data_IF_413464032868
#
_entry.id   IF_413464032868
#
_cell.length_a   1.000
_cell.length_b   1.000
_cell.length_c   1.000
_cell.angle_alpha   90.00
_cell.angle_beta   90.00
_cell.angle_gamma   90.00
#
_symmetry.space_group_name_H-M   'P 1'
#
loop_
_entity.id
_entity.type
_entity.pdbx_description
1 polymer ?
#
# COMPACT_ATOMS: atom_id res chain seq x y z
N UNK A 1 9.07 4.08 -21.80
CA UNK A 1 9.43 2.23 -21.42
C UNK A 1 8.67 1.36 -20.78
N UNK A 2 8.82 0.28 -21.40
CA UNK A 2 7.35 -0.66 -20.45
C UNK A 2 8.30 -1.51 -19.45
N UNK A 3 7.69 -1.54 -18.11
CA UNK A 3 8.18 -2.24 -17.10
C UNK A 3 9.26 -3.64 -17.63
N UNK A 4 8.89 -3.95 -17.98
CA UNK A 4 9.33 -5.40 -18.62
C UNK A 4 10.85 -5.24 -19.20
N UNK A 5 10.87 -4.17 -20.29
CA UNK A 5 12.22 -4.18 -20.93
C UNK A 5 13.25 -3.47 -19.60
N UNK A 6 12.79 -2.75 -18.75
CA UNK A 6 13.61 -2.58 -17.48
C UNK A 6 14.21 -3.56 -16.78
N UNK A 7 13.59 -4.78 -16.50
CA UNK A 7 13.83 -6.24 -15.78
C UNK A 7 14.93 -6.78 -16.83
N UNK A 8 14.91 -6.63 -17.95
CA UNK A 8 15.45 -7.62 -18.82
C UNK A 8 16.92 -6.71 -19.38
N UNK A 9 16.70 -5.55 -19.11
CA UNK A 9 18.09 -4.64 -19.06
C UNK A 9 18.98 -4.90 -18.10
N UNK A 10 18.57 -4.56 -17.01
CA UNK A 10 19.18 -5.15 -15.91
C UNK A 10 20.05 -6.26 -15.39
N UNK A 11 19.30 -7.08 -15.89
CA UNK A 11 19.88 -8.82 -16.04
C UNK A 11 20.68 -8.68 -16.91
N UNK A 12 20.55 -8.20 -18.44
CA UNK A 12 22.00 -7.80 -18.86
C UNK A 12 22.98 -6.91 -18.54
N UNK A 13 22.83 -6.15 -17.60
CA UNK A 13 24.32 -5.45 -16.83
C UNK A 13 24.57 -5.76 -15.80
N UNK A 14 24.13 -6.69 -15.38
CA UNK A 14 24.65 -7.88 -14.04
C UNK A 14 25.17 -9.18 -14.44
N UNK A 15 26.38 -9.29 -14.17
CA UNK A 15 26.69 -10.73 -14.27
C UNK A 15 26.45 -11.57 -13.28
N UNK A 16 25.95 -12.47 -13.52
CA UNK A 16 25.21 -13.62 -12.57
C UNK A 16 24.00 -13.39 -12.09
N UNK A 17 23.31 -12.65 -13.12
CA UNK A 17 21.81 -12.51 -12.60
C UNK A 17 20.91 -13.36 -13.34
N UNK A 18 20.29 -13.52 -12.45
CA UNK A 18 19.22 -14.94 -12.13
C UNK A 18 17.57 -14.47 -12.23
N UNK A 19 17.11 -13.14 -11.49
CA UNK A 19 16.36 -12.73 -11.86
C UNK A 19 16.05 -11.74 -11.37
N UNK A 20 15.27 -10.82 -11.94
CA UNK A 20 14.67 -9.31 -11.63
C UNK A 20 13.17 -9.32 -11.60
N UNK A 21 13.07 -8.83 -10.63
CA UNK A 21 11.11 -7.95 -10.71
C UNK A 21 10.82 -7.09 -10.62
N UNK A 22 9.91 -6.56 -10.85
CA UNK A 22 8.61 -5.19 -10.19
C UNK A 22 7.75 -5.60 -9.63
N UNK A 23 7.75 -5.37 -8.38
CA UNK A 23 6.65 -6.10 -7.36
C UNK A 23 5.43 -4.95 -7.04
N UNK A 24 4.50 -5.35 -7.10
CA UNK A 24 2.97 -4.71 -6.33
C UNK A 24 3.13 -5.17 -4.88
N UNK A 25 3.64 -4.33 -3.97
CA UNK A 25 3.29 -4.30 -2.57
C UNK A 25 1.93 -4.87 -2.08
N UNK A 26 0.54 -3.93 -2.86
CA UNK A 26 -0.39 -4.50 -1.96
C UNK A 26 -1.08 -5.99 -2.76
N UNK A 27 -0.62 -6.50 -3.69
CA UNK A 27 -0.71 -7.44 -4.14
C UNK A 27 0.05 -8.74 -3.37
N UNK A 28 1.66 -8.54 -3.80
CA UNK A 28 2.70 -9.42 -3.65
C UNK A 28 3.19 -9.99 -4.77
N UNK A 29 2.23 -9.55 -5.96
CA UNK A 29 2.21 -10.17 -7.64
C UNK A 29 3.58 -8.98 -8.40
N UNK A 30 4.38 -9.82 -9.28
CA UNK A 30 5.18 -8.71 -9.90
C UNK A 30 4.28 -8.17 -10.96
N UNK A 31 4.75 -6.67 -11.16
CA UNK A 31 4.04 -5.82 -12.14
C UNK A 31 4.90 -6.58 -13.26
N UNK A 32 6.55 -6.88 -13.44
CA UNK A 32 7.07 -7.06 -14.15
C UNK A 32 7.71 -8.16 -13.81
N UNK A 33 9.02 -8.91 -14.49
CA UNK A 33 9.47 -9.78 -14.40
C UNK A 33 10.30 -10.65 -15.46
N UNK A 34 11.75 -10.82 -15.30
CA UNK A 34 12.53 -11.70 -15.72
C UNK A 34 13.64 -12.92 -15.47
N UNK A 35 13.87 -13.86 -15.73
CA UNK A 35 14.77 -14.74 -15.13
C UNK A 35 15.49 -15.21 -16.02
N UNK A 36 16.41 -15.53 -15.78
CA UNK A 36 17.46 -16.65 -16.59
C UNK A 36 17.20 -18.12 -17.15
N UNK A 37 16.81 -18.38 -18.27
CA UNK A 37 16.15 -19.32 -19.03
C UNK A 37 16.63 -20.57 -18.49
N UNK A 38 18.24 -20.64 -18.35
CA UNK A 38 18.58 -21.99 -17.41
C UNK A 38 19.15 -21.83 -16.04
N UNK A 39 18.58 -20.91 -15.29
CA UNK A 39 18.97 -20.66 -13.87
C UNK A 39 18.35 -21.23 -12.93
N UNK A 40 18.90 -21.60 -11.41
CA UNK A 40 18.32 -22.14 -10.33
C UNK A 40 16.48 -21.62 -10.16
N UNK A 41 16.36 -20.59 -10.40
CA UNK A 41 15.26 -19.65 -10.74
C UNK A 41 14.52 -19.61 -11.92
N UNK A 42 12.86 -19.96 -11.56
CA UNK A 42 12.39 -20.06 -12.80
C UNK A 42 11.10 -19.00 -12.43
N UNK A 43 10.27 -18.45 -12.96
CA UNK A 43 9.03 -17.74 -13.13
C UNK A 43 8.12 -18.38 -11.58
N UNK A 44 8.20 -18.88 -11.11
CA UNK A 44 7.17 -19.45 -10.02
C UNK A 44 8.10 -19.36 -9.08
N UNK A 45 9.39 -19.72 -8.49
CA UNK A 45 9.97 -19.03 -8.01
C UNK A 45 9.99 -17.76 -7.11
N UNK A 46 10.30 -16.93 -8.52
CA UNK A 46 10.47 -15.51 -8.90
C UNK A 46 8.57 -15.22 -8.34
N UNK A 47 7.72 -15.41 -8.29
CA UNK A 47 6.83 -15.26 -7.88
C UNK A 47 7.01 -15.58 -6.38
N UNK A 48 6.66 -16.71 -6.33
CA UNK A 48 6.92 -16.86 -4.61
C UNK A 48 8.05 -15.59 -3.60
N UNK A 49 9.14 -15.62 -4.53
CA UNK A 49 10.30 -14.68 -3.53
C UNK A 49 9.25 -13.20 -3.87
N UNK A 50 8.60 -12.86 -5.16
CA UNK A 50 7.64 -11.86 -5.27
C UNK A 50 6.78 -11.00 -3.88
N UNK A 51 6.16 -12.61 -3.57
CA UNK A 51 5.29 -12.24 -2.26
C UNK A 51 6.03 -12.26 -1.01
N UNK A 52 6.93 -13.21 -0.46
CA UNK A 52 7.57 -12.88 0.46
C UNK A 52 8.34 -11.68 0.77
N UNK A 53 8.91 -10.93 -0.38
CA UNK A 53 9.20 -9.42 -0.74
C UNK A 53 8.16 -8.60 -0.16
N UNK A 54 6.98 -8.72 -0.56
CA UNK A 54 5.82 -8.15 0.27
C UNK A 54 5.38 -8.07 1.44
N UNK A 55 5.96 -9.44 1.93
CA UNK A 55 6.06 -9.63 3.50
C UNK A 55 6.61 -8.73 4.40
N UNK A 56 7.92 -8.37 3.80
CA UNK A 56 8.75 -8.17 4.55
C UNK A 56 8.98 -6.38 4.91
N UNK A 57 8.60 -6.01 3.10
CA UNK A 57 8.37 -4.05 3.23
C UNK A 57 7.10 -3.53 3.86
N UNK A 58 5.51 -4.47 3.78
CA UNK A 58 4.20 -3.88 3.85
C UNK A 58 3.19 -4.96 5.21
N UNK A 59 4.09 -6.64 4.83
CA UNK A 59 3.39 -7.49 5.97
C UNK A 59 3.55 -7.20 7.07
N UNK A 60 3.15 -8.45 7.89
CA UNK A 60 2.79 -8.65 9.29
C UNK A 60 4.37 -8.67 9.86
N UNK A 61 5.36 -9.06 8.71
CA UNK A 61 7.00 -9.02 9.48
C UNK A 61 7.91 -7.72 9.32
N UNK A 62 7.02 -6.84 8.45
CA UNK A 62 7.66 -5.25 8.15
C UNK A 62 7.16 -4.68 9.35
N UNK A 63 6.34 -4.95 9.54
CA UNK A 63 5.42 -3.97 10.78
C UNK A 63 5.59 -4.57 12.34
N UNK A 64 5.79 -5.78 11.87
CA UNK A 64 6.50 -6.34 13.61
C UNK A 64 8.38 -5.47 13.67
N UNK A 65 9.07 -5.47 12.71
CA UNK A 65 10.24 -5.05 12.59
C UNK A 65 10.11 -3.11 12.89
N UNK A 66 9.17 -2.48 12.24
CA UNK A 66 8.53 -1.26 12.12
C UNK A 66 8.65 -0.98 14.16
N UNK A 67 7.34 -2.09 14.56
CA UNK A 67 7.27 -1.46 16.18
C UNK A 67 8.28 -2.27 16.85
N UNK A 68 9.19 -3.11 16.50
CA UNK A 68 10.69 -3.05 17.40
C UNK A 68 11.48 -1.88 17.35
N UNK A 69 11.70 -1.93 16.21
CA UNK A 69 12.66 -0.22 15.99
C UNK A 69 12.11 1.25 16.19
N UNK A 70 10.96 1.21 16.42
CA UNK A 70 9.91 2.53 16.34
C UNK A 70 9.48 2.56 17.75
N UNK A 71 9.30 1.74 18.39
CA UNK A 71 9.06 1.88 20.12
C UNK A 71 10.01 2.82 21.07
N UNK A 72 10.93 3.12 20.25
CA UNK A 72 11.55 4.43 21.49
C UNK A 72 11.66 5.82 21.08
N UNK A 73 10.83 6.11 19.74
CA UNK A 73 10.93 7.56 19.56
C UNK A 73 9.90 8.08 19.54
N UNK A 74 8.78 8.41 20.24
CA UNK A 74 7.67 8.99 19.71
C UNK A 74 6.81 9.65 18.85
N UNK A 75 7.12 8.55 17.64
CA UNK A 75 6.77 8.57 16.41
C UNK A 75 5.62 8.07 15.92
N UNK A 76 4.63 8.59 15.67
CA UNK A 76 3.89 7.78 14.82
C UNK A 76 4.40 6.92 14.06
N UNK A 77 3.80 5.68 13.46
CA UNK A 77 4.09 4.42 12.64
C UNK A 77 3.55 5.47 11.89
N UNK A 78 4.81 5.43 10.85
CA UNK A 78 5.16 6.31 9.47
C UNK A 78 3.67 5.64 8.81
N UNK A 79 3.04 6.22 7.77
CA UNK A 79 1.93 5.58 7.37
C UNK A 79 2.85 4.74 5.89
N UNK A 80 3.98 5.49 5.32
CA UNK A 80 4.72 5.29 4.59
C UNK A 80 6.03 3.63 4.58
N UNK A 81 5.85 3.12 5.89
CA UNK A 81 6.89 2.29 6.47
C UNK A 81 7.97 2.70 6.31
N UNK A 82 9.18 2.03 7.12
CA UNK A 82 10.58 1.99 7.48
C UNK A 82 11.16 1.62 6.75
N UNK A 83 10.66 0.81 5.79
CA UNK A 83 12.16 -0.77 5.70
C UNK A 83 12.32 0.14 4.04
N UNK A 84 13.31 0.85 3.86
CA UNK A 84 13.83 1.01 2.25
C UNK A 84 14.22 0.24 1.12
N UNK A 85 15.24 -0.70 2.13
CA UNK A 85 16.15 -1.62 1.02
C UNK A 85 16.01 -2.60 1.93
N UNK A 86 16.32 -3.82 1.56
CA UNK A 86 16.90 -5.15 2.26
C UNK A 86 18.27 -5.61 1.41
N UNK A 87 18.58 -6.42 2.02
CA UNK A 87 19.87 -7.56 1.65
C UNK A 87 19.55 -8.88 1.87
N UNK A 88 19.76 -9.64 1.68
CA UNK A 88 19.31 -11.36 1.89
C UNK A 88 20.80 -12.04 0.96
N UNK A 89 21.19 -12.83 1.43
CA UNK A 89 22.31 -13.55 1.40
C UNK A 89 22.10 -14.83 1.96
N UNK A 90 22.13 -16.01 0.20
CA UNK A 90 21.90 -17.22 0.97
C UNK A 90 23.26 -17.74 0.62
N UNK A 91 23.42 -19.65 0.42
CA UNK A 91 24.80 -20.53 -0.23
C UNK A 91 24.89 -19.75 -1.61
N UNK A 92 23.77 -19.60 -2.39
CA UNK A 92 24.04 -19.78 -3.57
C UNK A 92 23.08 -18.10 -4.32
N UNK A 93 23.17 -17.51 -3.51
CA UNK A 93 22.99 -16.42 -4.44
C UNK A 93 22.60 -14.73 -3.35
N UNK A 94 22.70 -13.38 -3.90
CA UNK A 94 22.70 -12.54 -3.43
C UNK A 94 21.03 -12.26 -3.74
N UNK A 95 20.28 -11.12 -2.64
CA UNK A 95 18.76 -11.10 -2.93
C UNK A 95 18.83 -9.24 -2.78
N UNK A 96 18.65 -8.76 -3.57
CA UNK A 96 18.48 -7.59 -3.38
C UNK A 96 17.22 -6.31 -3.68
N UNK A 97 16.20 -5.54 -2.81
CA UNK A 97 14.85 -5.48 -2.48
C UNK A 97 15.31 -3.95 -2.34
N UNK A 98 14.49 -3.51 -3.18
CA UNK A 98 14.23 -1.48 -2.65
C UNK A 98 13.04 -1.03 -3.34
N UNK A 99 12.34 -0.33 -2.08
CA UNK A 99 11.19 0.38 -2.69
C UNK A 99 11.73 2.18 -3.87
N UNK A 100 11.02 1.46 -4.86
CA UNK A 100 10.60 2.65 -5.97
C UNK A 100 10.96 4.03 -5.36
N UNK A 101 11.68 4.51 -5.90
CA UNK A 101 11.58 6.23 -5.33
C UNK A 101 10.47 6.91 -5.94
N UNK A 102 9.52 7.62 -4.81
CA UNK A 102 8.13 8.46 -5.80
C UNK A 102 7.18 7.16 -5.97
N UNK A 103 7.16 5.78 -5.11
CA UNK A 103 6.15 4.84 -5.57
C UNK A 103 6.54 3.78 -4.46
N UNK A 104 6.18 4.04 -2.99
CA UNK A 104 6.02 3.35 -2.09
C UNK A 104 5.46 1.96 -1.67
N UNK A 105 4.35 1.76 -3.01
CA UNK A 105 3.63 1.06 -3.33
C UNK A 105 4.53 -0.05 -3.93
N UNK A 106 5.94 -0.22 -4.81
CA UNK A 106 6.52 -1.00 -5.63
C UNK A 106 7.46 -1.25 -5.21
N UNK A 107 8.36 -2.45 -5.07
CA UNK A 107 9.48 -2.71 -5.16
C UNK A 107 10.14 -3.78 -6.23
N UNK A 108 11.64 -2.54 -6.42
CA UNK A 108 12.29 -3.66 -7.38
C UNK A 108 12.77 -4.58 -6.81
N UNK A 109 12.96 -6.31 -6.90
CA UNK A 109 13.92 -7.01 -7.25
C UNK A 109 15.11 -7.23 -7.74
N UNK A 110 15.94 -7.57 -7.49
CA UNK A 110 17.58 -8.31 -8.21
C UNK A 110 17.65 -9.69 -7.78
N UNK A 111 17.95 -10.73 -8.01
CA UNK A 111 18.72 -11.75 -7.86
C UNK A 111 19.97 -12.41 -8.71
N UNK A 112 21.33 -12.25 -7.74
CA UNK A 112 22.04 -12.56 -8.74
C UNK A 112 22.43 -14.12 -7.54
N UNK A 113 23.52 -14.68 -8.94
CA UNK A 113 24.28 -15.78 -8.00
C UNK A 113 25.40 -15.21 -7.28
N UNK A 114 27.06 -16.44 -6.64
CA UNK A 114 27.94 -15.57 -6.06
C UNK A 114 28.68 -15.15 -6.08
N UNK A 115 29.02 -15.38 -7.89
CA UNK A 115 30.14 -15.09 -8.74
C UNK A 115 29.82 -13.40 -8.65
N UNK A 116 28.27 -12.62 -9.06
CA UNK A 116 28.21 -11.43 -8.76
C UNK A 116 28.84 -10.75 -7.35
N UNK A 117 29.24 -9.20 -7.92
CA UNK A 117 29.94 -8.47 -7.36
C UNK A 117 28.37 -7.81 -6.19
N UNK A 118 28.51 -7.48 -5.08
CA UNK A 118 27.55 -7.65 -4.15
C UNK A 118 27.42 -5.54 -4.30
N UNK A 119 28.35 -5.25 -4.36
CA UNK A 119 28.50 -3.82 -4.64
C UNK A 119 28.21 -3.29 -6.15
N UNK A 120 28.31 -3.96 -7.12
CA UNK A 120 27.62 -3.80 -8.62
C UNK A 120 26.44 -4.24 -8.73
N UNK A 121 25.80 -5.07 -7.61
CA UNK A 121 24.22 -5.16 -7.85
C UNK A 121 23.86 -4.00 -7.16
N UNK A 122 24.31 -3.89 -5.99
CA UNK A 122 23.56 -2.44 -5.58
C UNK A 122 23.46 -1.28 -5.99
N UNK A 123 24.64 -0.93 -7.52
CA UNK A 123 24.25 0.01 -8.12
C UNK A 123 24.51 0.28 -9.25
N UNK A 124 24.05 -1.14 -9.80
CA UNK A 124 22.66 -1.60 -10.97
C UNK A 124 21.49 -1.44 -10.24
N UNK A 125 20.71 -1.59 -9.12
CA UNK A 125 19.96 -1.38 -8.95
C UNK A 125 19.54 -0.12 -8.45
N UNK A 126 20.28 0.80 -7.85
CA UNK A 126 19.95 2.26 -7.33
C UNK A 126 19.45 2.82 -8.98
N UNK A 127 20.75 3.02 -10.07
CA UNK A 127 20.10 3.32 -11.86
C UNK A 127 19.46 2.59 -12.32
N UNK A 128 18.76 1.74 -11.83
CA UNK A 128 17.45 1.19 -12.61
C UNK A 128 16.37 1.62 -11.64
N UNK A 129 16.43 2.16 -10.12
CA UNK A 129 15.17 2.88 -9.73
C UNK A 129 15.07 4.01 -9.98
N UNK A 130 16.24 4.78 -10.43
CA UNK A 130 15.92 6.04 -11.09
C UNK A 130 15.06 6.32 -12.40
N UNK A 131 15.14 5.29 -13.11
CA UNK A 131 14.13 4.81 -14.19
C UNK A 131 13.13 4.42 -14.30
N UNK A 132 12.98 3.57 -13.31
CA UNK A 132 11.17 2.73 -12.79
C UNK A 132 10.28 4.27 -12.42
N UNK A 133 11.18 4.91 -11.78
CA UNK A 133 10.31 6.01 -11.40
C UNK A 133 9.75 6.59 -12.36
N UNK A 134 11.06 7.16 -13.48
CA UNK A 134 10.37 7.74 -14.49
C UNK A 134 8.79 6.95 -15.34
N UNK A 135 9.50 5.80 -15.23
CA UNK A 135 8.22 5.10 -15.84
C UNK A 135 6.79 5.02 -15.04
N UNK A 136 6.99 4.94 -13.92
CA UNK A 136 5.91 4.05 -12.75
C UNK A 136 5.37 6.01 -12.36
N UNK A 137 5.79 7.07 -12.54
CA UNK A 137 5.19 8.73 -12.39
C UNK A 137 3.39 8.03 -12.66
N UNK A 138 2.84 8.14 -12.18
CA UNK A 138 1.51 8.57 -12.45
C UNK A 138 1.35 9.78 -12.65
N UNK A 139 0.89 10.58 -13.83
CA UNK A 139 0.33 11.66 -14.03
C UNK A 139 -0.59 12.05 -12.59
N UNK A 140 -0.16 13.61 -12.37
CA UNK A 140 -0.68 13.74 -10.68
C UNK A 140 -2.52 13.33 -10.82
N UNK A 141 -2.61 12.64 -10.26
CA UNK A 141 -4.57 12.62 -10.56
C UNK A 141 -4.56 14.24 -10.24
N UNK A 142 -5.09 14.83 -11.34
CA UNK A 142 -5.71 16.11 -10.95
C UNK A 142 -6.75 16.00 -10.26
N UNK A 143 -6.78 16.21 -9.00
CA UNK A 143 -8.07 16.46 -7.99
C UNK A 143 -8.57 16.94 -8.46
N UNK A 144 -10.07 16.25 -9.16
CA UNK A 144 -10.88 17.18 -9.92
C UNK A 144 -11.86 18.55 -8.78
N UNK A 145 -11.31 19.69 -9.19
CA UNK A 145 -11.96 20.74 -8.34
C UNK A 145 -13.31 20.81 -8.43
N UNK A 146 -14.13 19.79 -8.94
CA UNK A 146 -15.44 19.88 -8.14
C UNK A 146 -16.04 20.51 -6.71
N UNK A 147 -16.61 21.69 -6.99
CA UNK A 147 -16.77 22.35 -5.75
C UNK A 147 -17.27 21.45 -5.24
N UNK A 148 -16.75 21.91 -3.82
CA UNK A 148 -17.66 21.01 -2.26
C UNK A 148 -19.11 21.56 -2.87
N UNK A 149 -19.94 20.62 -2.54
CA UNK A 149 -21.19 20.69 -2.83
C UNK A 149 -21.74 21.56 -1.21
N UNK A 150 -21.82 22.48 -1.48
CA UNK A 150 -22.07 23.55 -0.13
C UNK A 150 -23.66 22.41 0.45
N UNK A 151 -23.43 22.69 1.89
CA UNK A 151 -24.13 22.14 2.99
C UNK A 151 -25.37 22.47 2.60
N UNK A 152 -26.65 21.79 2.22
CA UNK A 152 -28.23 21.82 2.50
C UNK A 152 -28.45 23.10 3.51
N UNK A 153 -29.06 24.33 3.15
CA UNK A 153 -29.67 24.88 4.19
C UNK A 153 -30.78 23.97 5.35
N UNK A 154 -30.31 23.75 6.42
CA UNK A 154 -31.56 23.33 7.16
C UNK A 154 -32.68 23.91 6.59
N UNK A 155 -33.85 22.53 6.20
CA UNK A 155 -35.28 22.87 6.12
C UNK A 155 -35.63 23.69 7.53
N UNK A 156 -36.65 25.32 6.88
CA UNK A 156 -36.98 25.50 7.30
C UNK A 156 -38.56 24.70 8.10
N UNK A 157 -38.48 24.57 9.33
CA UNK A 157 -39.68 23.60 9.32
C UNK A 157 -40.99 24.55 8.95
N UNK A 158 -41.70 23.65 8.39
CA UNK A 158 -42.88 24.24 7.56
C UNK A 158 -43.96 24.47 9.21
N UNK A 159 -44.53 26.25 8.73
CA UNK A 159 -45.48 26.57 9.94
C UNK A 159 -46.38 25.63 10.26
N UNK A 160 -46.65 24.84 11.08
CA UNK A 160 -47.95 24.56 11.69
C UNK A 160 -49.09 24.95 11.62
N UNK A 161 -50.04 24.03 11.04
CA UNK A 161 -51.21 24.52 11.24
C UNK A 161 -52.42 24.40 12.27
N UNK A 162 -52.53 25.46 12.37
CA UNK A 162 -53.59 25.67 13.65
C UNK A 162 -54.25 24.98 14.15
N UNK A 163 -54.36 24.37 15.24
CA UNK A 163 -55.68 22.88 15.48
C UNK A 163 -56.54 23.73 15.66
N UNK A 164 -58.34 23.12 15.36
CA UNK A 164 -59.55 23.72 15.38
C UNK A 164 -59.73 23.63 17.01
N UNK A 165 -59.93 25.34 18.08
CA UNK A 165 -60.48 25.02 19.02
C UNK A 165 -61.79 24.50 18.99
N UNK A 166 -62.03 23.26 19.64
CA UNK A 166 -63.44 23.03 19.90
C UNK A 166 -63.85 23.41 21.54
N UNK A 167 -64.66 24.34 21.38
CA UNK A 167 -64.90 25.32 22.13
C UNK A 167 -66.53 23.79 22.70
N UNK A 168 -66.84 24.04 24.19
CA UNK A 168 -67.65 23.49 25.06
C UNK A 168 -68.54 22.24 25.02
N UNK A 169 -68.48 21.51 26.08
CA UNK A 169 -69.53 21.37 27.30
C UNK A 169 -68.92 20.70 28.48
N UNK A 170 -68.88 21.11 29.78
CA UNK A 170 -69.45 21.18 30.77
C UNK A 170 -70.19 20.08 30.83
N UNK A 171 -70.37 19.12 31.71
CA UNK A 171 -70.52 19.05 33.18
C UNK A 171 -70.39 17.62 34.11
N UNK A 172 -69.86 17.52 35.32
CA UNK A 172 -70.38 16.77 36.30
C UNK A 172 -69.45 15.70 36.28
N UNK A 173 -68.51 15.62 37.45
CA UNK A 173 -68.66 15.48 39.03
C UNK A 173 -68.40 13.73 39.04
N UNK A 174 -67.38 13.67 40.24
CA UNK A 174 -67.67 13.07 41.47
C UNK A 174 -66.65 11.48 41.40
N UNK A 175 -65.95 11.82 42.51
CA UNK A 175 -66.10 10.67 43.83
C UNK A 175 -64.95 9.40 43.35
N UNK A 176 -64.02 9.44 44.15
CA UNK A 176 -63.43 8.53 45.12
C UNK A 176 -63.00 7.06 44.06
N UNK A 177 -61.79 6.33 44.30
CA UNK A 177 -61.51 6.12 45.67
C UNK A 177 -60.30 4.47 45.36
N UNK A 178 -59.26 5.11 45.72
CA UNK A 178 -58.59 3.43 46.88
C UNK A 178 -58.70 2.76 45.96
N UNK A 179 -56.87 1.99 46.40
CA UNK A 179 -56.61 0.62 46.63
C UNK A 179 -56.34 -0.51 45.07
N UNK A 180 -55.55 -0.93 44.80
CA UNK A 180 -54.48 -1.62 45.54
C UNK A 180 -54.58 -3.16 45.00
N UNK A 181 -53.75 -4.21 44.78
CA UNK A 181 -52.33 -4.57 44.92
C UNK A 181 -51.79 -4.85 43.88
#
# INVERSE_FOLDING_TARGET
MRLQEICEEIMEDVDGALGCALVDLGTGLPLAMQVTSDALLDSGAMEILSAAGAEYFRGEVGHQLESAMGGGAGRPPADTGFVEEIQTTTEDSYHFMSIVPGNEQTVLMLITDRTANLGLGWVAMRRTLRRVQEGTRRPARRVSSAPIPKPASPAVPEPETPAPTNGNANRRAGRRGIRGR
#
